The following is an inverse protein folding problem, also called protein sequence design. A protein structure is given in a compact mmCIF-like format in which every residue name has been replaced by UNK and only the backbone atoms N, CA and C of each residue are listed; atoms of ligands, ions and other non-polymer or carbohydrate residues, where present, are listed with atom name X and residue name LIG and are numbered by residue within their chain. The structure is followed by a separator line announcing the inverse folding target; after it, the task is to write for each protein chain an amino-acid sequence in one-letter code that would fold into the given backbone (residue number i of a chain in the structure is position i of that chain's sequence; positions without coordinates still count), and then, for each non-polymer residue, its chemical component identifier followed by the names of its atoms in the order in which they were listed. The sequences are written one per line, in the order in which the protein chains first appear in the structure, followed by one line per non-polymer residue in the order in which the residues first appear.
data_IF_020691493351
#
_entry.id   IF_020691493351
#
_cell.length_a   1.000
_cell.length_b   1.000
_cell.length_c   1.000
_cell.angle_alpha   90.00
_cell.angle_beta   90.00
_cell.angle_gamma   90.00
#
_symmetry.space_group_name_H-M   'P 1'
#
loop_
_entity.id
_entity.type
_entity.pdbx_description
1 polymer ?
#
# COMPACT_ATOMS: atom_id res chain seq x y z
N UNK A 1 -20.04 -31.37 1.57
CA UNK A 1 -18.99 -31.52 0.28
C UNK A 1 -19.42 -30.46 -0.23
N UNK A 2 -20.34 -30.22 -0.87
CA UNK A 2 -20.05 -28.77 -1.74
C UNK A 2 -19.87 -27.70 -1.84
N UNK A 3 -19.85 -27.45 -0.41
CA UNK A 3 -19.06 -25.78 -0.03
C UNK A 3 -17.30 -26.52 -0.16
N UNK A 4 -16.80 -27.14 0.04
CA UNK A 4 -14.99 -28.08 -0.24
C UNK A 4 -14.70 -27.97 -1.31
N UNK A 5 -15.83 -28.31 -2.64
CA UNK A 5 -16.10 -28.26 -4.00
C UNK A 5 -15.75 -27.04 -4.69
N UNK A 6 -16.49 -26.31 -4.12
CA UNK A 6 -16.65 -24.73 -4.09
C UNK A 6 -15.33 -23.76 -4.02
N UNK A 7 -14.94 -24.08 -3.00
CA UNK A 7 -13.78 -23.64 -2.53
C UNK A 7 -12.42 -23.35 -3.69
N UNK A 8 -12.42 -24.17 -4.66
CA UNK A 8 -11.10 -24.10 -6.22
C UNK A 8 -11.72 -22.99 -6.60
N UNK A 9 -13.04 -22.62 -7.00
CA UNK A 9 -13.49 -21.61 -7.81
C UNK A 9 -13.37 -20.13 -7.18
N UNK A 10 -13.87 -20.17 -6.07
CA UNK A 10 -13.80 -18.80 -5.40
C UNK A 10 -11.76 -18.77 -5.19
N UNK A 11 -11.15 -19.57 -4.88
CA UNK A 11 -9.35 -19.46 -4.84
C UNK A 11 -8.89 -19.21 -6.17
N UNK A 12 -9.59 -19.89 -7.37
CA UNK A 12 -9.23 -19.51 -8.97
C UNK A 12 -9.41 -17.98 -9.40
N UNK A 13 -11.08 -18.04 -8.51
CA UNK A 13 -11.59 -16.04 -9.11
C UNK A 13 -10.18 -15.50 -8.46
N UNK A 14 -10.24 -15.52 -7.41
CA UNK A 14 -9.20 -14.63 -6.34
C UNK A 14 -7.78 -14.32 -6.51
N UNK A 15 -6.96 -15.47 -7.30
CA UNK A 15 -5.72 -15.38 -7.67
C UNK A 15 -5.55 -15.10 -9.63
N UNK A 16 -6.76 -15.09 -10.13
CA UNK A 16 -7.06 -14.44 -11.49
C UNK A 16 -7.16 -12.80 -11.68
N UNK A 17 -8.14 -12.58 -10.62
CA UNK A 17 -8.52 -10.93 -10.19
C UNK A 17 -6.79 -10.66 -9.70
N UNK A 18 -6.34 -11.19 -8.88
CA UNK A 18 -4.85 -11.02 -8.10
C UNK A 18 -4.15 -10.58 -9.41
N UNK A 19 -3.55 -11.52 -10.02
CA UNK A 19 -2.71 -11.44 -11.35
C UNK A 19 -2.92 -10.57 -11.99
N UNK A 20 -4.32 -10.32 -12.55
CA UNK A 20 -4.40 -9.72 -13.89
C UNK A 20 -4.54 -8.34 -13.51
N UNK A 21 -4.84 -7.91 -12.26
CA UNK A 21 -4.32 -5.98 -11.38
C UNK A 21 -2.67 -6.35 -11.39
N UNK A 22 -2.19 -7.03 -11.42
CA UNK A 22 -0.37 -7.12 -10.92
C UNK A 22 0.16 -6.94 -12.46
N UNK A 23 -0.49 -7.69 -13.44
CA UNK A 23 -0.06 -7.19 -14.64
C UNK A 23 -0.32 -5.89 -15.30
N UNK A 24 -1.16 -5.20 -15.01
CA UNK A 24 -1.49 -3.55 -15.09
C UNK A 24 -0.30 -2.76 -14.54
N UNK A 25 0.41 -2.97 -14.04
CA UNK A 25 1.28 -2.56 -13.25
C UNK A 25 2.64 -3.38 -12.74
N UNK A 26 3.09 -4.30 -13.41
CA UNK A 26 4.62 -4.70 -12.46
C UNK A 26 5.39 -4.32 -12.10
N UNK A 27 6.18 -3.03 -12.78
CA UNK A 27 6.97 -2.33 -11.95
C UNK A 27 6.19 -1.61 -10.43
N UNK A 28 4.89 -1.20 -10.28
CA UNK A 28 4.07 -0.87 -8.67
C UNK A 28 4.19 -2.01 -7.83
N UNK A 29 3.69 -3.33 -8.57
CA UNK A 29 3.96 -4.97 -7.87
C UNK A 29 5.15 -4.83 -7.05
N UNK A 30 6.45 -5.06 -7.81
CA UNK A 30 7.69 -5.21 -7.13
C UNK A 30 7.87 -4.12 -6.34
N UNK A 31 7.66 -2.81 -6.94
CA UNK A 31 7.81 -1.78 -5.66
C UNK A 31 7.39 -2.11 -4.70
N UNK A 32 6.19 -2.17 -4.44
CA UNK A 32 5.82 -2.65 -3.28
C UNK A 32 5.73 -4.29 -2.62
N UNK A 33 6.25 -4.71 -2.96
CA UNK A 33 7.50 -5.74 -2.84
C UNK A 33 8.76 -5.56 -2.15
N UNK A 34 9.22 -4.68 -2.96
CA UNK A 34 10.32 -3.87 -2.17
C UNK A 34 10.25 -3.33 -0.47
N UNK A 35 8.69 -2.43 -0.04
CA UNK A 35 8.64 -1.92 0.75
C UNK A 35 7.90 -2.62 1.88
N UNK A 36 7.41 -3.87 1.67
CA UNK A 36 7.90 -5.06 2.93
C UNK A 36 9.17 -5.23 3.60
N UNK A 37 10.03 -5.16 2.66
CA UNK A 37 11.54 -5.39 3.11
C UNK A 37 11.86 -6.41 4.02
N UNK A 38 10.93 -7.74 3.16
CA UNK A 38 11.55 -9.05 3.46
C UNK A 38 12.50 -9.63 3.09
N UNK A 39 12.66 -8.84 1.47
CA UNK A 39 14.05 -9.64 0.66
C UNK A 39 14.51 -8.22 0.28
N UNK A 40 16.05 -8.27 -0.25
CA UNK A 40 17.25 -7.02 -0.55
C UNK A 40 16.78 -6.45 -1.78
N UNK A 41 16.53 -5.46 -1.73
CA UNK A 41 15.70 -4.90 -3.17
C UNK A 41 16.33 -5.26 -4.46
N UNK A 42 17.65 -5.77 -4.73
CA UNK A 42 17.71 -6.70 -5.92
C UNK A 42 16.83 -7.81 -6.17
N UNK A 43 15.76 -8.50 -5.22
CA UNK A 43 15.41 -9.48 -5.07
C UNK A 43 13.80 -9.20 -5.40
N UNK A 44 13.62 -7.66 -4.94
CA UNK A 44 11.89 -7.37 -5.46
C UNK A 44 11.08 -7.65 -6.41
N UNK A 45 12.19 -7.36 -7.57
CA UNK A 45 11.66 -7.42 -9.20
C UNK A 45 11.43 -9.38 -9.53
N UNK A 46 12.57 -10.12 -9.28
CA UNK A 46 12.26 -11.36 -9.56
C UNK A 46 11.57 -12.56 -8.55
N UNK A 47 11.39 -11.88 -7.02
CA UNK A 47 9.89 -12.38 -6.22
C UNK A 47 8.97 -11.75 -6.85
N UNK A 48 8.57 -10.60 -7.37
CA UNK A 48 7.28 -9.75 -8.03
C UNK A 48 7.09 -10.51 -9.10
N UNK A 49 7.72 -11.34 -10.02
CA UNK A 49 7.42 -12.09 -11.30
C UNK A 49 7.56 -13.34 -11.04
N UNK A 50 7.94 -14.14 -10.24
CA UNK A 50 7.94 -15.38 -9.67
C UNK A 50 6.38 -15.16 -8.34
N UNK A 51 5.63 -14.38 -7.79
CA UNK A 51 5.04 -14.60 -7.31
C UNK A 51 3.42 -14.19 -8.27
N UNK A 52 3.76 -13.40 -9.30
CA UNK A 52 2.49 -13.65 -10.60
C UNK A 52 2.79 -14.94 -11.37
N UNK A 53 3.84 -15.34 -11.92
CA UNK A 53 4.05 -16.78 -12.43
C UNK A 53 3.06 -17.69 -11.35
N UNK A 54 3.49 -17.71 -10.37
CA UNK A 54 2.79 -18.92 -9.31
C UNK A 54 1.61 -18.25 -9.23
N UNK A 55 0.70 -17.33 -9.31
CA UNK A 55 -0.15 -16.90 -9.05
C UNK A 55 -1.02 -17.85 -10.41
N UNK A 56 -0.64 -17.24 -11.51
CA UNK A 56 -1.35 -17.69 -12.78
C UNK A 56 -1.21 -19.53 -13.28
N UNK A 57 0.15 -19.76 -12.35
CA UNK A 57 0.08 -21.55 -12.69
C UNK A 57 -0.92 -22.16 -11.81
N UNK A 58 -1.24 -21.95 -10.27
CA UNK A 58 -2.11 -22.49 -9.72
C UNK A 58 -3.40 -22.01 -9.88
N UNK A 59 -3.65 -20.79 -10.62
CA UNK A 59 -4.72 -20.92 -11.13
C UNK A 59 -5.04 -21.82 -12.20
N UNK A 60 -4.23 -21.82 -13.88
CA UNK A 60 -4.50 -22.62 -14.52
C UNK A 60 -4.49 -24.24 -13.61
N UNK A 61 -3.93 -24.74 -12.68
CA UNK A 61 -3.72 -25.82 -12.42
C UNK A 61 -5.19 -26.00 -11.20
N UNK A 62 -5.40 -25.28 -10.79
CA UNK A 62 -6.75 -25.41 -10.46
C UNK A 62 -8.30 -25.43 -11.18
N UNK A 63 -8.19 -24.92 -12.32
CA UNK A 63 -8.99 -25.49 -13.78
C UNK A 63 -8.96 -26.69 -13.85
N UNK A 64 -8.00 -27.36 -13.95
CA UNK A 64 -7.71 -28.59 -14.54
C UNK A 64 -7.71 -29.73 -13.43
N UNK A 65 -8.88 -30.76 -13.46
CA UNK A 65 -8.93 -31.74 -12.62
C UNK A 65 -8.39 -32.12 -11.59
N UNK A 66 -7.29 -32.83 -12.53
CA UNK A 66 -6.29 -33.74 -12.29
C UNK A 66 -4.86 -32.90 -11.22
N UNK A 67 -4.57 -31.60 -11.47
CA UNK A 67 -3.86 -30.04 -10.90
C UNK A 67 -4.75 -29.75 -9.81
N UNK A 68 -5.74 -29.89 -9.30
CA UNK A 68 -6.74 -29.34 -8.70
C UNK A 68 -5.73 -29.06 -7.13
N UNK A 69 -5.54 -30.63 -6.39
CA UNK A 69 -4.96 -30.46 -5.49
C UNK A 69 -3.58 -29.87 -5.29
N UNK A 70 -2.75 -29.75 -6.41
CA UNK A 70 -1.77 -28.85 -6.51
C UNK A 70 -1.79 -27.50 -6.95
N UNK A 71 -2.96 -27.30 -7.68
CA UNK A 71 -3.34 -25.49 -7.17
C UNK A 71 -3.36 -24.68 -6.58
N UNK A 72 -4.08 -25.78 -5.12
CA UNK A 72 -4.45 -25.48 -3.97
C UNK A 72 -3.09 -25.75 -2.77
N UNK A 73 -2.47 -26.09 -2.88
CA UNK A 73 -1.41 -25.96 -2.39
C UNK A 73 -0.38 -24.91 -2.53
N UNK A 74 -0.38 -24.78 -4.26
CA UNK A 74 0.54 -23.61 -4.68
C UNK A 74 -0.04 -22.52 -4.10
N UNK A 75 -1.58 -22.32 -4.13
CA UNK A 75 -1.90 -21.53 -3.36
C UNK A 75 -2.19 -21.14 -2.35
N UNK A 76 -1.93 -21.74 -1.20
CA UNK A 76 -2.05 -21.89 -0.07
C UNK A 76 -0.47 -21.42 0.41
N UNK A 77 0.56 -21.64 -0.53
CA UNK A 77 2.00 -21.62 -0.19
C UNK A 77 1.83 -19.67 -0.16
N UNK A 78 1.35 -19.21 -1.22
CA UNK A 78 1.22 -18.20 -1.82
C UNK A 78 0.90 -17.15 -0.76
N UNK A 79 -0.85 -17.91 -0.24
CA UNK A 79 -1.35 -16.98 0.73
C UNK A 79 -0.97 -16.75 2.08
N UNK A 80 -0.42 -17.91 2.26
CA UNK A 80 0.83 -18.14 3.37
C UNK A 80 1.81 -17.54 3.88
N UNK A 81 2.63 -17.11 2.48
CA UNK A 81 3.88 -16.30 2.40
C UNK A 81 2.98 -15.01 2.62
N UNK A 82 2.17 -14.32 2.40
CA UNK A 82 1.39 -13.27 2.06
C UNK A 82 1.46 -13.02 3.64
N UNK A 83 0.30 -13.62 4.21
CA UNK A 83 0.33 -13.27 5.59
C UNK A 83 1.35 -13.71 6.46
N UNK A 84 2.41 -14.35 6.13
CA UNK A 84 3.47 -13.66 6.70
C UNK A 84 4.11 -12.76 6.58
N UNK A 85 4.24 -12.26 5.46
CA UNK A 85 4.79 -11.05 5.23
C UNK A 85 3.83 -9.61 5.93
N UNK A 86 2.63 -9.91 5.51
CA UNK A 86 1.73 -8.53 6.09
C UNK A 86 1.52 -8.79 8.01
N UNK A 87 1.75 -10.08 8.80
CA UNK A 87 1.80 -10.18 10.02
C UNK A 87 3.52 -9.22 10.42
N UNK A 88 4.25 -9.80 9.46
CA UNK A 88 5.66 -9.04 9.61
C UNK A 88 5.61 -7.44 9.79
N UNK A 89 4.55 -7.08 8.41
CA UNK A 89 4.73 -5.17 8.62
C UNK A 89 3.89 -4.79 9.36
N UNK A 90 2.75 -5.36 9.97
CA UNK A 90 1.89 -4.92 11.54
C UNK A 90 2.67 -5.42 12.46
N UNK A 91 3.55 -6.07 12.83
CA UNK A 91 4.23 -6.38 14.15
C UNK A 91 5.71 -5.18 14.09
N UNK A 92 6.31 -4.72 12.95
CA UNK A 92 6.95 -3.31 13.00
C UNK A 92 6.59 -2.31 12.69
N UNK A 93 5.24 -2.26 13.09
CA UNK A 93 4.37 -1.47 12.60
C UNK A 93 4.62 -0.56 11.28
N UNK A 94 4.93 -1.22 10.49
CA UNK A 94 5.33 0.03 8.82
C UNK A 94 3.70 -0.37 8.32
N UNK A 95 3.73 1.37 7.43
CA UNK A 95 2.67 1.30 6.69
C UNK A 95 2.83 0.91 4.83
N UNK A 96 2.90 -0.57 4.59
CA UNK A 96 2.69 -0.91 3.37
C UNK A 96 1.44 -1.06 2.52
N UNK A 97 1.67 -1.01 1.53
CA UNK A 97 0.22 -1.52 0.47
C UNK A 97 0.48 -2.88 0.09
N UNK A 98 -0.88 -3.18 0.72
CA UNK A 98 -1.24 -4.93 0.27
C UNK A 98 -0.62 -5.60 -0.95
N UNK A 99 -1.34 -5.03 -1.68
CA UNK A 99 -1.20 -5.14 -3.60
C UNK A 99 -1.53 -6.24 -3.90
N UNK A 100 -2.47 -7.00 -3.58
CA UNK A 100 -3.46 -7.94 -3.11
C UNK A 100 -4.53 -7.72 -4.80
N UNK A 101 -5.40 -6.80 -5.00
CA UNK A 101 -5.82 -6.48 -5.87
C UNK A 101 -6.16 -5.03 -6.46
N UNK A 102 -4.51 -4.32 -6.60
CA UNK A 102 -4.04 -3.02 -6.97
C UNK A 102 -5.46 -1.63 -6.30
N UNK A 103 -5.68 -2.15 -5.19
CA UNK A 103 -6.39 -1.16 -4.37
C UNK A 103 -4.55 -0.62 -3.29
N UNK A 104 -4.80 0.82 -3.23
CA UNK A 104 -4.09 1.16 -2.12
C UNK A 104 -4.43 0.80 -1.02
N UNK A 105 -5.05 -0.38 -0.25
CA UNK A 105 -4.99 -0.66 0.40
C UNK A 105 -4.50 -1.16 1.73
N UNK A 106 -3.91 -0.24 2.68
CA UNK A 106 -2.51 -0.49 3.57
C UNK A 106 -2.95 -2.12 4.53
N UNK A 107 -1.84 -2.47 4.55
CA UNK A 107 -1.79 -4.19 6.02
C UNK A 107 -2.20 -2.99 6.94
N UNK A 108 -3.59 -4.36 7.50
CA UNK A 108 -4.02 -4.04 8.77
C UNK A 108 -4.77 -4.95 8.80
N UNK A 109 -6.04 -5.26 9.76
CA UNK A 109 -6.82 -6.34 10.70
C UNK A 109 -7.71 -6.72 9.04
N UNK A 110 -7.98 -6.15 8.42
CA UNK A 110 -9.57 -6.27 7.62
C UNK A 110 -8.51 -7.06 6.10
N UNK A 111 -7.11 -6.80 6.20
CA UNK A 111 -6.41 -7.55 5.03
C UNK A 111 -5.86 -9.10 5.46
N UNK A 112 -5.62 -9.22 6.83
CA UNK A 112 -5.01 -10.04 7.35
C UNK A 112 -6.06 -11.28 7.57
N UNK A 113 -7.44 -10.87 7.45
CA UNK A 113 -8.15 -11.65 7.63
C UNK A 113 -8.70 -12.23 6.66
N UNK A 114 -8.65 -10.92 5.22
CA UNK A 114 -9.32 -11.39 3.75
C UNK A 114 -7.95 -12.30 3.53
N UNK A 115 -6.67 -12.31 3.76
CA UNK A 115 -6.01 -13.63 3.19
C UNK A 115 -5.62 -14.72 3.83
N UNK A 116 -6.09 -14.84 5.13
CA UNK A 116 -6.49 -15.79 6.09
C UNK A 116 -7.84 -16.48 5.65
N UNK A 117 -9.01 -15.95 5.60
CA UNK A 117 -9.51 -16.36 4.67
C UNK A 117 -9.93 -17.32 3.57
N UNK A 118 -8.75 -16.71 2.51
CA UNK A 118 -8.86 -17.48 1.44
C UNK A 118 -7.49 -18.17 1.53
N UNK A 119 -6.58 -18.37 2.55
CA UNK A 119 -5.64 -19.26 2.82
C UNK A 119 -6.89 -20.40 3.51
N UNK A 120 -7.97 -20.62 4.11
CA UNK A 120 -8.41 -21.76 4.49
C UNK A 120 -9.55 -22.30 3.31
N UNK A 121 -9.97 -21.41 2.54
CA UNK A 121 -10.56 -21.47 1.37
C UNK A 121 -9.27 -22.41 0.96
N UNK A 122 -8.18 -22.41 0.60
CA UNK A 122 -7.23 -23.10 -0.24
C UNK A 122 -7.14 -24.18 0.23
N UNK A 123 -6.73 -24.36 1.37
CA UNK A 123 -6.37 -25.53 2.61
C UNK A 123 -7.76 -26.38 2.03
N UNK A 124 -9.20 -26.21 2.39
CA UNK A 124 -10.00 -26.75 2.06
C UNK A 124 -10.22 -27.26 0.36
N UNK A 125 -9.66 -26.91 -0.70
CA UNK A 125 -9.94 -27.29 -1.75
C UNK A 125 -8.19 -27.92 -1.72
N UNK A 126 -7.72 -28.27 -1.39
CA UNK A 126 -6.27 -29.20 -1.11
C UNK A 126 -6.85 -30.63 -0.70
N UNK A 127 -7.77 -30.33 0.34
CA UNK A 127 -8.15 -31.79 1.05
C UNK A 127 -9.69 -32.05 0.56
N UNK A 128 -10.00 -31.42 -0.22
CA UNK A 128 -11.31 -31.83 -1.28
C UNK A 128 -10.66 -33.13 -2.04
N UNK A 129 -11.90 -34.18 -2.21
CA UNK A 129 -12.05 -35.72 -2.83
C UNK A 129 -11.95 -34.82 -4.55
N UNK A 130 -12.32 -35.67 -5.47
CA UNK A 130 -12.23 -35.61 -7.01
C UNK A 130 -13.66 -35.16 -6.65
N UNK A 131 -14.08 -33.68 -7.39
CA UNK A 131 -15.32 -33.13 -7.42
C UNK A 131 -15.74 -33.45 -8.72
N UNK A 132 -17.20 -33.26 -8.49
CA UNK A 132 -18.14 -33.52 -9.77
C UNK A 132 -18.76 -31.71 -10.13
N UNK A 133 -18.62 -31.24 -11.35
CA UNK A 133 -18.95 -30.32 -11.60
C UNK A 133 -20.29 -29.56 -12.05
N UNK A 134 -21.03 -29.21 -10.44
CA UNK A 134 -22.53 -28.78 -10.79
C UNK A 134 -22.75 -27.00 -10.49
N UNK A 135 -23.81 -26.70 -11.40
CA UNK A 135 -24.14 -25.09 -11.54
C UNK A 135 -24.21 -24.45 -10.25
N UNK A 136 -24.37 -25.22 -8.98
CA UNK A 136 -24.85 -24.86 -7.64
C UNK A 136 -23.22 -23.83 -7.29
N UNK A 137 -22.27 -25.06 -7.79
CA UNK A 137 -21.01 -24.48 -7.29
C UNK A 137 -20.59 -22.56 -7.85
N UNK A 138 -20.77 -22.46 -8.75
CA UNK A 138 -20.93 -21.13 -9.22
C UNK A 138 -21.37 -19.94 -7.79
N UNK A 139 -22.61 -20.54 -7.77
CA UNK A 139 -23.43 -19.29 -6.82
C UNK A 139 -22.13 -19.45 -5.11
N UNK A 140 -22.19 -20.94 -4.97
CA UNK A 140 -21.46 -21.00 -3.69
C UNK A 140 -20.13 -20.02 -3.41
N UNK A 141 -19.44 -20.60 -4.58
CA UNK A 141 -17.98 -19.93 -4.70
C UNK A 141 -17.78 -18.36 -4.97
N UNK A 142 -19.35 -17.94 -5.25
CA UNK A 142 -19.50 -16.62 -5.61
C UNK A 142 -19.84 -16.08 -4.02
N UNK A 143 -20.27 -16.85 -3.29
CA UNK A 143 -20.81 -16.28 -1.90
C UNK A 143 -19.45 -16.29 -1.14
N UNK A 144 -18.53 -17.44 -1.26
CA UNK A 144 -17.47 -17.82 -0.67
C UNK A 144 -16.28 -16.59 -0.47
N UNK A 145 -16.21 -16.54 -1.85
CA UNK A 145 -15.57 -15.05 -2.41
C UNK A 145 -15.92 -14.05 -1.61
N UNK A 146 -17.05 -13.78 -1.52
CA UNK A 146 -17.98 -12.78 -1.03
C UNK A 146 -17.51 -12.56 0.20
N UNK A 147 -17.84 -13.68 0.93
CA UNK A 147 -17.37 -14.02 2.67
C UNK A 147 -15.98 -13.23 2.92
N UNK A 148 -14.99 -13.71 1.73
CA UNK A 148 -13.43 -13.83 1.99
C UNK A 148 -13.30 -12.30 1.87
N UNK A 149 -13.97 -11.21 0.63
CA UNK A 149 -13.82 -10.10 0.44
C UNK A 149 -14.28 -9.10 1.28
N UNK A 150 -15.90 -9.40 2.05
CA UNK A 150 -16.26 -8.18 2.57
C UNK A 150 -16.05 -7.98 4.04
N UNK A 151 -15.43 -8.85 4.75
CA UNK A 151 -15.34 -8.45 6.27
C UNK A 151 -13.73 -7.58 6.25
N UNK A 152 -13.50 -7.84 4.88
CA UNK A 152 -12.25 -7.23 5.06
C UNK A 152 -12.29 -5.50 4.71
N UNK A 153 -13.23 -5.54 3.92
CA UNK A 153 -14.23 -3.71 3.88
C UNK A 153 -14.53 -3.22 4.90
N UNK A 154 -15.25 -3.91 5.71
CA UNK A 154 -15.79 -3.41 6.82
C UNK A 154 -15.00 -2.98 8.33
N UNK A 155 -13.92 -4.04 7.93
CA UNK A 155 -12.65 -4.03 9.39
C UNK A 155 -11.91 -3.35 8.66
N UNK A 156 -11.82 -2.33 7.63
CA UNK A 156 -11.13 -1.41 7.27
C UNK A 156 -11.43 -0.43 8.64
N UNK A 157 -10.61 -0.71 9.72
CA UNK A 157 -10.18 0.31 10.44
C UNK A 157 -9.46 1.44 9.90
N UNK A 158 -10.09 1.98 8.98
CA UNK A 158 -9.05 3.34 8.75
C UNK A 158 -9.00 4.33 9.79
N UNK A 159 -8.12 4.50 10.47
CA UNK A 159 -7.56 5.60 11.34
C UNK A 159 -7.70 6.45 10.26
N UNK A 160 -8.59 7.07 10.00
CA UNK A 160 -8.92 8.47 8.72
C UNK A 160 -7.39 9.47 9.05
N UNK A 161 -6.42 9.16 8.04
CA UNK A 161 -4.74 9.76 8.38
C UNK A 161 -5.32 11.46 7.72
N UNK A 162 -5.70 11.78 8.51
CA UNK A 162 -6.04 13.59 8.46
C UNK A 162 -5.26 14.39 8.35
N UNK A 163 -3.38 14.01 8.32
CA UNK A 163 -2.33 14.75 8.14
C UNK A 163 -2.55 15.47 9.39
N UNK A 164 -1.62 16.43 9.86
CA UNK A 164 -1.19 16.72 11.44
C UNK A 164 -1.77 17.92 11.00
N UNK A 165 -2.33 17.95 12.71
CA UNK A 165 -3.35 19.19 12.56
C UNK A 165 -2.95 20.65 13.03
N UNK A 166 -3.11 22.32 12.28
CA UNK A 166 -2.62 23.52 13.21
C UNK A 166 -2.17 23.03 14.06
N UNK A 167 -0.93 23.52 14.44
CA UNK A 167 -0.93 23.91 15.89
C UNK A 167 -0.29 22.45 16.93
N UNK A 168 -0.46 21.85 16.10
CA UNK A 168 0.67 20.35 16.91
C UNK A 168 2.66 20.64 16.74
N UNK A 169 3.12 20.08 16.71
CA UNK A 169 4.43 19.81 16.07
C UNK A 169 4.76 19.08 15.51
N UNK A 170 5.20 18.93 14.41
CA UNK A 170 5.62 18.29 13.02
C UNK A 170 6.75 17.30 13.86
N UNK A 171 6.61 16.50 13.06
CA UNK A 171 8.11 14.90 14.00
C UNK A 171 8.56 14.72 12.77
N UNK A 172 9.87 14.81 12.34
CA UNK A 172 10.78 14.59 11.22
C UNK A 172 11.89 14.52 11.97
N UNK A 173 12.42 13.40 12.00
CA UNK A 173 14.07 12.63 12.23
C UNK A 173 15.39 13.08 11.21
N UNK A 174 15.66 13.89 11.60
CA UNK A 174 17.31 14.15 10.84
C UNK A 174 17.22 15.65 9.81
N UNK A 175 15.92 15.99 10.19
CA UNK A 175 15.80 17.73 9.52
C UNK A 175 16.77 18.64 10.23
N UNK A 176 17.35 19.92 9.67
CA UNK A 176 17.56 20.93 10.59
C UNK A 176 16.31 21.63 11.15
N UNK A 177 17.29 22.44 11.89
CA UNK A 177 16.29 23.37 13.08
C UNK A 177 15.86 24.01 12.05
N UNK A 178 14.43 24.30 11.64
CA UNK A 178 14.00 25.66 10.67
C UNK A 178 15.10 27.00 10.46
N UNK A 179 15.38 27.28 9.60
CA UNK A 179 16.37 28.50 10.05
C UNK A 179 15.15 29.60 9.54
N UNK A 180 14.29 29.77 8.55
CA UNK A 180 13.54 30.78 8.59
C UNK A 180 12.76 30.59 9.39
N UNK A 181 11.49 31.92 9.20
CA UNK A 181 9.84 32.02 10.04
C UNK A 181 9.38 30.97 9.63
N UNK A 182 9.12 30.84 8.46
CA UNK A 182 8.19 29.32 7.90
C UNK A 182 9.03 28.59 6.85
N UNK A 183 8.66 27.11 7.20
CA UNK A 183 9.28 25.96 6.31
C UNK A 183 8.47 25.14 6.05
N UNK A 184 8.51 25.05 4.91
CA UNK A 184 7.55 23.81 3.89
C UNK A 184 8.36 22.26 3.69
N UNK A 185 7.63 21.66 4.41
CA UNK A 185 8.00 20.09 4.10
C UNK A 185 7.25 19.51 3.06
N UNK A 186 7.71 19.32 1.89
CA UNK A 186 6.93 18.60 0.94
C UNK A 186 7.72 16.98 0.92
N UNK A 187 6.83 16.23 1.41
CA UNK A 187 6.94 14.86 1.30
C UNK A 187 6.34 14.16 0.29
N UNK A 188 7.55 13.43 -0.18
CA UNK A 188 7.61 12.80 -1.58
C UNK A 188 8.19 10.77 -1.54
N UNK A 189 7.69 10.57 -2.39
CA UNK A 189 8.33 8.88 -2.22
C UNK A 189 8.55 8.42 -3.89
N UNK A 190 9.48 7.53 -4.15
CA UNK A 190 10.38 7.17 -5.53
C UNK A 190 9.03 6.54 -5.69
N UNK A 191 7.98 6.08 -5.34
CA UNK A 191 7.10 5.06 -5.95
C UNK A 191 5.79 6.04 -5.74
N UNK A 192 5.47 7.36 -6.26
CA UNK A 192 4.30 8.47 -6.43
C UNK A 192 4.85 8.65 -7.72
N UNK A 193 3.55 8.24 -8.89
CA UNK A 193 3.85 9.01 -9.96
C UNK A 193 3.53 10.15 -10.04
N UNK A 194 2.43 10.77 -9.65
CA UNK A 194 2.48 12.40 -9.03
C UNK A 194 3.30 13.30 -8.57
N UNK A 195 4.59 12.61 -7.42
CA UNK A 195 5.43 13.35 -6.88
C UNK A 195 6.55 13.81 -7.77
N UNK A 196 7.03 12.88 -8.91
CA UNK A 196 7.69 13.48 -10.25
C UNK A 196 6.87 15.08 -10.75
N UNK A 197 5.93 15.30 -10.99
CA UNK A 197 5.25 15.89 -11.56
C UNK A 197 5.13 17.22 -10.86
N UNK A 198 5.15 17.02 -9.79
CA UNK A 198 4.67 18.44 -8.47
C UNK A 198 5.79 18.74 -8.21
N UNK A 199 7.62 18.14 -9.02
CA UNK A 199 8.57 18.56 -8.11
C UNK A 199 8.72 20.19 -8.91
N UNK A 200 8.54 20.32 -10.09
CA UNK A 200 9.08 21.46 -10.59
C UNK A 200 7.85 23.04 -10.20
N UNK A 201 6.71 22.94 -9.19
CA UNK A 201 5.94 23.68 -8.55
C UNK A 201 6.35 23.74 -7.58
N UNK A 202 7.32 22.39 -6.29
CA UNK A 202 7.84 22.54 -5.07
C UNK A 202 9.49 23.54 -5.48
N UNK A 203 10.08 22.99 -6.33
CA UNK A 203 11.23 23.83 -6.91
C UNK A 203 10.71 25.32 -6.60
N UNK A 204 9.56 25.89 -7.64
CA UNK A 204 9.28 26.82 -7.79
C UNK A 204 8.84 27.48 -6.03
N UNK A 205 8.21 26.86 -5.33
CA UNK A 205 7.82 27.47 -3.95
C UNK A 205 9.15 27.84 -3.56
N UNK A 206 10.05 27.02 -3.80
CA UNK A 206 11.70 27.11 -2.88
C UNK A 206 12.22 29.10 -3.11
N UNK A 207 11.49 29.67 -4.14
CA UNK A 207 11.77 30.81 -4.52
C UNK A 207 11.19 31.73 -3.59
N UNK A 208 10.26 31.33 -2.79
CA UNK A 208 9.23 32.39 -1.43
C UNK A 208 9.40 31.69 -0.18
N UNK A 209 9.93 30.56 -0.09
CA UNK A 209 9.99 30.26 1.34
C UNK A 209 11.23 28.86 1.27
N UNK A 210 11.37 28.44 2.64
CA UNK A 210 11.68 27.54 2.80
C UNK A 210 11.90 26.08 2.22
N UNK A 211 12.03 25.37 1.87
CA UNK A 211 11.38 24.10 0.79
C UNK A 211 12.46 22.85 1.62
N UNK A 212 11.93 21.42 1.78
CA UNK A 212 12.79 20.71 2.43
C UNK A 212 11.79 19.56 1.76
N UNK A 213 12.53 18.84 0.84
CA UNK A 213 11.83 18.13 0.28
C UNK A 213 12.22 16.46 1.68
N UNK A 214 11.16 15.65 2.11
CA UNK A 214 10.96 14.73 2.88
C UNK A 214 10.72 13.28 2.29
N UNK A 215 11.14 12.56 2.35
CA UNK A 215 10.97 10.96 2.23
C UNK A 215 11.35 9.96 2.72
N UNK A 216 10.31 8.54 2.99
CA UNK A 216 10.70 7.35 4.05
C UNK A 216 11.90 6.80 3.43
N UNK A 217 12.23 6.65 2.12
CA UNK A 217 12.94 5.97 1.26
C UNK A 217 14.35 7.19 0.73
N UNK A 218 15.41 6.44 0.56
CA UNK A 218 16.42 6.90 -0.55
C UNK A 218 16.16 6.47 -1.71
N UNK A 219 16.48 7.45 -2.51
CA UNK A 219 16.19 6.94 -4.09
C UNK A 219 15.40 8.15 -4.85
N UNK A 220 14.99 9.37 -4.38
CA UNK A 220 14.39 10.32 -5.38
C UNK A 220 15.43 11.47 -5.54
N UNK A 221 15.71 11.95 -6.96
CA UNK A 221 16.14 13.12 -7.28
C UNK A 221 15.82 14.26 -6.64
N UNK A 222 16.01 14.87 -5.72
CA UNK A 222 15.75 16.13 -5.32
C UNK A 222 15.48 17.20 -5.88
N UNK A 223 15.28 16.98 -7.25
CA UNK A 223 15.90 18.64 -8.23
C UNK A 223 16.43 19.58 -7.44
N UNK A 224 17.66 19.31 -6.96
CA UNK A 224 18.28 20.39 -6.25
C UNK A 224 18.02 21.04 -4.98
N UNK A 225 16.84 20.34 -4.62
CA UNK A 225 16.07 21.17 -2.74
C UNK A 225 17.01 19.90 -2.35
N UNK A 226 17.10 20.37 -0.94
CA UNK A 226 17.58 19.28 0.40
C UNK A 226 16.68 18.91 0.92
N UNK A 227 16.83 17.57 0.85
CA UNK A 227 16.59 15.99 0.86
C UNK A 227 16.28 15.56 2.37
N UNK A 228 15.28 15.02 3.17
CA UNK A 228 15.75 14.33 4.30
C UNK A 228 15.30 13.12 4.36
N UNK A 229 16.27 11.94 4.88
CA UNK A 229 15.23 10.68 4.50
C UNK A 229 14.75 10.46 6.02
N UNK A 230 13.46 9.81 5.95
CA UNK A 230 12.60 9.67 7.92
C UNK A 230 12.36 8.70 7.10
N UNK A 231 12.19 7.30 7.69
CA UNK A 231 11.59 6.24 7.34
C UNK A 231 10.16 6.12 7.83
N UNK A 232 10.08 6.66 9.03
CA UNK A 232 8.82 7.04 9.86
C UNK A 232 8.02 8.45 9.79
N UNK A 233 8.31 9.21 9.13
CA UNK A 233 7.71 10.34 8.61
C UNK A 233 6.11 10.34 8.63
N UNK A 234 5.65 9.62 7.85
CA UNK A 234 4.09 9.31 7.54
C UNK A 234 3.39 9.04 8.70
N UNK A 235 3.95 7.76 9.29
CA UNK A 235 3.26 7.54 10.43
C UNK A 235 3.33 8.07 11.98
N UNK A 236 4.39 8.83 12.16
CA UNK A 236 4.85 10.02 13.23
C UNK A 236 3.42 10.87 12.93
N UNK A 237 3.31 11.47 11.96
CA UNK A 237 2.43 12.49 11.73
C UNK A 237 1.00 12.02 11.07
N UNK A 238 0.84 11.25 10.91
CA UNK A 238 -0.75 10.80 10.26
C UNK A 238 -0.73 11.13 9.15
N UNK A 239 -0.07 10.76 8.24
CA UNK A 239 0.20 11.71 6.98
C UNK A 239 -0.12 10.62 5.82
N UNK A 240 -1.67 10.51 5.48
CA UNK A 240 -2.30 9.81 4.62
C UNK A 240 -1.46 9.43 3.29
N UNK A 241 -0.83 10.14 2.09
CA UNK A 241 0.28 9.57 1.33
C UNK A 241 0.25 10.74 0.58
N UNK A 242 1.51 10.67 0.30
CA UNK A 242 2.78 11.69 -0.91
C UNK A 242 1.67 11.94 -1.90
N UNK A 243 1.81 12.66 -2.58
CA UNK A 243 2.75 14.17 -2.53
C UNK A 243 1.82 14.60 -1.46
N UNK A 244 2.77 15.38 -0.33
CA UNK A 244 1.96 15.67 0.86
C UNK A 244 2.59 17.14 1.32
N UNK A 245 2.30 17.84 2.07
CA UNK A 245 2.80 19.03 2.02
C UNK A 245 2.47 19.89 3.47
N UNK A 246 3.65 19.59 4.48
CA UNK A 246 3.09 20.42 5.61
C UNK A 246 4.26 21.72 5.47
N UNK A 247 3.56 23.03 6.16
CA UNK A 247 3.99 24.24 6.27
C UNK A 247 4.07 24.41 7.72
N UNK A 248 5.36 24.76 8.44
CA UNK A 248 5.72 24.83 10.05
C UNK A 248 6.10 26.13 10.20
N UNK A 249 6.28 26.59 11.27
CA UNK A 249 6.88 27.93 11.68
C UNK A 249 8.35 27.49 12.00
N UNK A 250 9.03 28.61 13.06
CA UNK A 250 10.00 28.32 13.45
C UNK A 250 10.09 27.25 14.31
N UNK A 251 9.51 26.94 15.46
CA UNK A 251 8.96 26.05 16.42
C UNK A 251 8.93 24.25 15.86
N UNK A 252 8.87 24.55 14.40
CA UNK A 252 8.42 22.95 13.63
C UNK A 252 6.42 23.05 14.35
N UNK A 253 5.82 24.15 14.56
CA UNK A 253 4.57 24.11 14.72
C UNK A 253 3.76 24.23 13.05
N UNK A 254 2.86 22.88 13.45
CA UNK A 254 2.17 22.90 11.66
C UNK A 254 1.25 23.75 11.76
N UNK A 255 1.29 25.21 11.07
CA UNK A 255 0.72 26.13 10.33
C UNK A 255 -0.67 25.60 9.52
N UNK A 256 -0.01 24.75 8.59
CA UNK A 256 -1.11 24.56 7.54
C UNK A 256 -0.70 22.93 6.77
N UNK A 257 -1.36 21.96 6.41
CA UNK A 257 -1.13 20.57 5.64
C UNK A 257 -2.65 20.43 4.70
N UNK A 258 -1.76 19.63 3.82
CA UNK A 258 -2.58 18.81 2.91
C UNK A 258 -1.77 17.90 1.66
N UNK A 259 -2.84 17.12 0.80
CA UNK A 259 -2.20 16.91 -0.35
C UNK A 259 -2.21 17.58 -1.07
N UNK A 260 -1.57 17.91 -1.80
CA UNK A 260 -0.43 18.40 -2.63
C UNK A 260 -0.28 17.26 -4.21
N UNK A 261 -1.74 17.08 -4.80
CA UNK A 261 -1.23 16.37 -6.01
C UNK A 261 -1.40 17.40 -7.51
N UNK A 262 -2.25 18.68 -7.18
CA UNK A 262 -2.49 19.48 -8.10
C UNK A 262 -1.61 20.95 -7.54
N UNK A 263 -1.00 21.73 -8.41
CA UNK A 263 -0.75 22.86 -8.06
C UNK A 263 -1.54 24.11 -7.10
N UNK A 264 -3.05 23.67 -7.37
CA UNK A 264 -4.27 24.41 -6.70
C UNK A 264 -4.20 23.99 -5.50
N UNK A 265 -3.97 22.65 -5.12
CA UNK A 265 -4.09 22.45 -3.78
C UNK A 265 -2.41 23.11 -3.12
N UNK A 266 -1.51 22.98 -3.63
CA UNK A 266 -0.55 23.30 -3.00
C UNK A 266 -0.62 24.51 -2.84
N UNK A 267 -1.19 25.69 -4.02
CA UNK A 267 -1.53 26.85 -3.58
C UNK A 267 -2.87 27.62 -2.71
N UNK A 268 -3.48 26.37 -2.11
CA UNK A 268 -4.34 26.52 -1.29
C UNK A 268 -4.10 26.35 0.72
N UNK A 269 -3.12 25.59 0.56
CA UNK A 269 -2.56 24.78 1.65
C UNK A 269 -1.16 26.09 2.11
N UNK A 270 -0.16 26.88 1.26
CA UNK A 270 0.38 28.14 1.20
C UNK A 270 -0.63 29.11 1.76
N UNK A 271 -1.57 29.23 1.51
CA UNK A 271 -2.84 30.39 1.37
C UNK A 271 -3.39 30.34 3.08
N UNK A 272 -3.81 29.13 3.20
CA UNK A 272 -4.03 28.82 4.71
C UNK A 272 -3.04 29.24 5.48
N UNK A 273 -1.59 28.63 5.56
CA UNK A 273 -0.20 28.78 5.93
C UNK A 273 -0.15 30.18 6.51
N UNK A 274 -0.14 31.27 5.21
CA UNK A 274 -0.23 33.07 5.58
C UNK A 274 -1.50 33.29 6.00
N UNK A 275 -2.52 33.12 6.23
CA UNK A 275 -3.65 33.61 7.10
C UNK A 275 -3.52 32.61 8.62
N UNK A 276 -2.96 31.94 9.14
CA UNK A 276 -2.68 31.70 10.28
C UNK A 276 -1.18 32.63 11.07
N UNK A 277 -1.88 33.83 11.62
CA UNK A 277 -0.81 34.33 12.10
C UNK A 277 0.26 33.20 13.63
N UNK A 278 1.49 33.52 13.41
CA UNK A 278 2.18 33.00 14.41
C UNK A 278 1.69 33.65 15.88
N UNK A 279 1.37 32.90 17.09
CA UNK A 279 1.21 32.73 17.91
C UNK A 279 2.41 33.06 18.81
#
# INVERSE_FOLDING_TARGET
MIVAESAYLAVTAALLVAALVKLRDVPGFARSVAAYRVLPGRLAWPAAAGVLAAELAAAALLLVPGGRRWGAVVAGALFAAFLAAMASVVRRRMTVDCGCFGGRDLVGAGTLVRTGLLLVLAVTAAVAGPVVFEPVQLAVAAVLLGLAVLPARLLRADRPMSGPRPGTRFEVAGAPEPAGDRVMYALVSPECGLCAAMLPEFAAAAARLEVVLVSAVDGHDGDGLPMVVDPDVFERNDIPWPPYVVVTGRARTVLAAGGAAEPAQLEQILNRAGTVAPR
#
